data_IF_328013752014
#
_entry.id   IF_328013752014
#
_cell.length_a   1.000
_cell.length_b   1.000
_cell.length_c   1.000
_cell.angle_alpha   90.00
_cell.angle_beta   90.00
_cell.angle_gamma   90.00
#
_symmetry.space_group_name_H-M   'P 1'
#
loop_
_entity.id
_entity.type
_entity.pdbx_description
1 polymer ?
#
# COMPACT_ATOMS: atom_id res chain seq x y z
N UNK A 1 -57.47 -14.64 24.38
CA UNK A 1 -57.38 -13.92 23.29
C UNK A 1 -56.55 -14.88 22.17
N UNK A 2 -57.17 -15.35 21.22
CA UNK A 2 -56.49 -16.07 20.15
C UNK A 2 -55.71 -15.11 19.06
N UNK A 3 -54.64 -15.69 18.56
CA UNK A 3 -53.79 -14.69 17.75
C UNK A 3 -54.83 -14.54 16.52
N UNK A 4 -55.08 -13.65 15.52
CA UNK A 4 -55.62 -13.40 14.72
C UNK A 4 -54.99 -14.57 13.40
N UNK A 5 -55.63 -15.57 12.56
CA UNK A 5 -55.49 -16.24 11.24
C UNK A 5 -54.45 -15.71 10.75
N UNK A 6 -54.66 -14.31 10.15
CA UNK A 6 -53.59 -13.68 9.60
C UNK A 6 -52.10 -13.09 10.08
N UNK A 7 -51.96 -13.37 11.56
CA UNK A 7 -50.54 -12.92 12.08
C UNK A 7 -50.02 -14.26 11.77
N UNK A 8 -50.64 -15.45 11.84
CA UNK A 8 -50.00 -16.81 11.94
C UNK A 8 -49.46 -16.98 10.95
N UNK A 9 -50.25 -16.72 9.17
CA UNK A 9 -50.07 -16.90 8.00
C UNK A 9 -49.24 -16.00 7.46
N UNK A 10 -48.80 -14.77 7.86
CA UNK A 10 -47.80 -14.04 8.16
C UNK A 10 -46.45 -14.35 8.17
N UNK A 11 -46.70 -14.89 9.34
CA UNK A 11 -45.29 -15.14 10.19
C UNK A 11 -44.71 -16.82 9.20
N UNK A 12 -45.50 -17.88 9.13
CA UNK A 12 -45.61 -18.85 8.47
C UNK A 12 -44.75 -18.39 6.76
N UNK A 13 -45.70 -17.54 6.17
CA UNK A 13 -45.00 -17.34 4.38
C UNK A 13 -44.04 -16.52 4.67
N UNK A 14 -43.32 -15.54 6.18
CA UNK A 14 -41.78 -15.07 6.06
C UNK A 14 -41.00 -16.46 6.20
N UNK A 15 -41.33 -16.96 7.45
CA UNK A 15 -40.09 -17.98 7.67
C UNK A 15 -40.31 -19.01 6.89
N UNK A 16 -41.08 -19.56 5.55
CA UNK A 16 -40.97 -20.23 4.52
C UNK A 16 -40.20 -19.55 3.12
N UNK A 17 -40.89 -17.86 3.28
CA UNK A 17 -39.67 -17.48 2.06
C UNK A 17 -37.87 -17.24 2.38
N UNK A 18 -37.73 -17.00 4.04
CA UNK A 18 -36.38 -17.46 4.39
C UNK A 18 -35.56 -18.57 4.17
N UNK A 19 -36.15 -19.89 4.66
CA UNK A 19 -36.22 -20.71 4.21
C UNK A 19 -35.91 -21.15 2.69
N UNK A 20 -36.55 -20.91 2.17
CA UNK A 20 -36.14 -20.77 0.12
C UNK A 20 -35.08 -19.95 -0.30
N UNK A 21 -35.19 -18.97 0.85
CA UNK A 21 -33.73 -18.53 0.43
C UNK A 21 -32.23 -18.48 0.68
N UNK A 22 -32.10 -19.16 1.76
CA UNK A 22 -31.39 -19.98 2.49
C UNK A 22 -30.89 -21.79 1.57
N UNK A 23 -31.83 -22.10 1.36
CA UNK A 23 -31.53 -23.17 0.37
C UNK A 23 -31.61 -22.55 -1.01
N UNK A 24 -31.56 -21.94 -1.58
CA UNK A 24 -31.32 -21.32 -2.95
C UNK A 24 -29.89 -20.46 -3.27
N UNK A 25 -29.95 -19.89 -1.95
CA UNK A 25 -28.43 -19.30 -1.71
C UNK A 25 -27.29 -20.60 -1.35
N UNK A 26 -27.67 -21.25 -0.81
CA UNK A 26 -26.57 -22.65 -0.33
C UNK A 26 -26.18 -23.75 -1.57
N UNK A 27 -26.61 -23.60 -2.84
CA UNK A 27 -25.98 -23.88 -3.93
C UNK A 27 -24.84 -22.82 -4.27
N UNK A 28 -25.00 -22.19 -4.39
CA UNK A 28 -24.06 -20.75 -4.95
C UNK A 28 -23.14 -20.56 -3.74
N UNK A 29 -23.26 -20.69 -2.68
CA UNK A 29 -22.32 -20.53 -1.24
C UNK A 29 -21.52 -22.05 -1.59
N UNK A 30 -22.15 -23.02 -1.44
CA UNK A 30 -21.63 -24.41 -1.40
C UNK A 30 -20.56 -24.48 -2.77
N UNK A 31 -21.13 -23.94 -4.19
CA UNK A 31 -20.21 -23.84 -4.86
C UNK A 31 -19.00 -22.93 -5.18
N UNK A 32 -19.24 -21.56 -4.46
CA UNK A 32 -18.33 -20.81 -4.41
C UNK A 32 -17.31 -21.59 -2.90
N UNK A 33 -18.00 -22.19 -2.14
CA UNK A 33 -16.95 -22.71 -1.22
C UNK A 33 -16.02 -24.69 -2.00
N UNK A 34 -16.49 -24.81 -2.44
CA UNK A 34 -16.06 -26.02 -3.60
C UNK A 34 -14.87 -25.75 -4.22
N UNK A 35 -15.67 -24.94 -5.22
CA UNK A 35 -14.24 -24.39 -6.20
C UNK A 35 -13.36 -23.36 -6.20
N UNK A 36 -13.75 -22.88 -5.50
CA UNK A 36 -12.38 -21.87 -4.60
C UNK A 36 -12.75 -20.56 -5.66
N UNK A 37 -13.41 -21.00 -6.65
CA UNK A 37 -13.76 -19.44 -7.60
C UNK A 37 -14.33 -18.67 -7.53
N UNK A 38 -14.99 -18.45 -5.95
CA UNK A 38 -15.56 -17.27 -5.15
C UNK A 38 -14.49 -16.07 -4.96
N UNK A 39 -14.30 -14.90 -5.03
CA UNK A 39 -13.44 -13.94 -4.69
C UNK A 39 -12.59 -14.45 -3.69
N UNK A 40 -11.36 -14.25 -3.17
CA UNK A 40 -10.78 -15.13 -2.58
C UNK A 40 -10.75 -15.78 -1.29
N UNK A 41 -11.51 -14.62 -0.44
CA UNK A 41 -11.99 -14.43 0.53
C UNK A 41 -12.36 -16.19 1.57
N UNK A 42 -12.62 -16.91 0.89
CA UNK A 42 -13.28 -18.39 1.59
C UNK A 42 -12.20 -19.30 1.59
N UNK A 43 -10.93 -19.24 1.19
CA UNK A 43 -9.73 -20.01 1.12
C UNK A 43 -9.26 -20.03 2.24
N UNK A 44 -9.21 -20.52 3.20
CA UNK A 44 -8.08 -20.52 4.64
C UNK A 44 -6.79 -20.54 4.08
N UNK A 45 -6.56 -19.24 3.72
CA UNK A 45 -4.74 -19.04 3.01
C UNK A 45 -3.86 -19.66 4.20
N UNK A 46 -3.16 -21.14 4.42
CA UNK A 46 -2.50 -21.58 5.05
C UNK A 46 -2.25 -20.28 5.79
N UNK A 47 -2.01 -20.30 7.10
CA UNK A 47 -1.98 -19.21 8.09
C UNK A 47 -0.65 -18.55 8.64
N UNK A 48 0.06 -18.15 7.72
CA UNK A 48 1.45 -18.13 7.62
C UNK A 48 1.64 -17.20 8.91
N UNK A 49 2.59 -16.95 9.90
CA UNK A 49 2.80 -15.99 10.96
C UNK A 49 3.51 -15.24 10.30
N UNK A 50 2.60 -13.81 10.61
CA UNK A 50 3.26 -12.43 10.29
C UNK A 50 4.67 -11.82 10.82
N UNK A 51 5.55 -11.54 9.82
CA UNK A 51 7.11 -11.24 10.63
C UNK A 51 6.57 -10.53 11.87
N UNK A 52 7.51 -10.34 12.85
CA UNK A 52 7.81 -9.89 13.65
C UNK A 52 8.10 -8.31 13.82
N UNK A 53 7.49 -7.23 14.83
CA UNK A 53 7.78 -5.95 13.75
C UNK A 53 8.98 -5.47 14.74
N UNK A 54 9.78 -4.71 14.16
CA UNK A 54 10.74 -4.41 14.85
C UNK A 54 10.86 -3.74 15.62
N UNK A 55 11.95 -3.85 16.88
CA UNK A 55 11.62 -3.76 18.29
C UNK A 55 11.25 -2.10 18.54
N UNK A 56 10.34 -1.59 18.98
CA UNK A 56 9.42 0.04 19.07
C UNK A 56 10.83 0.98 19.33
N UNK A 57 11.60 0.19 20.82
CA UNK A 57 12.92 0.99 21.17
C UNK A 57 14.12 1.22 20.18
N UNK A 58 14.28 2.24 19.40
CA UNK A 58 15.38 2.41 18.51
C UNK A 58 16.43 2.67 19.73
N UNK A 59 17.56 1.37 18.98
CA UNK A 59 18.91 1.67 19.57
C UNK A 59 19.51 3.29 19.53
N UNK A 60 19.57 4.10 20.56
CA UNK A 60 19.98 5.63 20.68
C UNK A 60 21.56 5.37 20.16
N UNK A 61 21.58 5.53 18.99
CA UNK A 61 22.77 5.57 18.65
C UNK A 61 23.85 6.73 19.53
N UNK A 62 23.07 7.81 20.37
CA UNK A 62 23.64 8.70 20.73
C UNK A 62 25.13 8.05 22.39
N UNK A 63 24.08 7.06 22.64
CA UNK A 63 24.13 6.83 24.17
C UNK A 63 26.15 5.62 23.90
N UNK A 64 26.19 4.87 22.73
CA UNK A 64 26.87 4.57 22.55
C UNK A 64 28.74 5.36 22.05
N UNK A 65 29.50 4.62 23.24
CA UNK A 65 30.84 4.96 22.89
C UNK A 65 31.34 5.34 21.15
N UNK A 66 31.70 5.96 20.59
CA UNK A 66 32.17 6.40 19.56
C UNK A 66 33.65 6.09 19.41
N UNK A 67 33.89 5.05 18.13
CA UNK A 67 35.11 4.65 18.19
C UNK A 67 35.51 6.02 17.66
N UNK A 68 37.06 6.88 17.86
CA UNK A 68 37.56 7.42 16.98
C UNK A 68 38.06 7.38 15.02
N UNK A 69 36.91 8.18 14.58
CA UNK A 69 37.19 8.13 13.29
C UNK A 69 38.97 8.25 12.64
N UNK A 70 39.41 7.15 11.61
CA UNK A 70 39.89 8.04 11.16
C UNK A 70 40.38 9.19 10.30
N UNK A 71 41.74 9.70 10.94
CA UNK A 71 41.26 11.54 10.69
C UNK A 71 42.24 11.13 8.86
N UNK A 72 42.46 10.41 8.61
CA UNK A 72 42.72 10.13 6.68
C UNK A 72 41.81 9.71 6.17
N UNK A 73 40.42 9.71 6.32
CA UNK A 73 39.34 8.79 5.41
C UNK A 73 39.04 9.87 4.47
N UNK A 74 39.17 9.91 3.04
CA UNK A 74 39.21 10.84 2.16
C UNK A 74 37.67 11.21 1.87
N UNK A 75 36.99 10.08 2.34
CA UNK A 75 35.72 10.88 2.15
C UNK A 75 34.93 11.51 3.13
N UNK A 76 35.29 11.73 3.98
CA UNK A 76 35.10 12.06 5.27
C UNK A 76 35.62 14.33 5.03
N UNK A 77 36.56 13.75 4.82
CA UNK A 77 38.07 15.10 4.34
C UNK A 77 36.53 16.44 2.68
N UNK A 78 35.60 15.02 2.57
CA UNK A 78 34.99 15.90 1.54
C UNK A 78 33.94 16.82 2.33
N UNK A 79 33.44 18.23 1.81
CA UNK A 79 32.48 18.74 2.09
C UNK A 79 31.31 17.85 2.39
N UNK A 80 30.55 18.69 3.24
CA UNK A 80 29.00 17.82 3.91
C UNK A 80 28.50 17.47 2.44
N UNK A 81 27.77 18.79 1.65
CA UNK A 81 27.27 19.07 0.04
C UNK A 81 27.76 17.75 -0.75
N UNK A 82 29.18 17.61 -0.60
CA UNK A 82 29.49 16.54 -1.71
C UNK A 82 29.13 15.11 -1.00
N UNK A 83 29.23 15.05 0.14
CA UNK A 83 28.80 13.69 0.75
C UNK A 83 27.28 13.14 0.68
N UNK A 84 26.18 14.05 0.73
CA UNK A 84 25.14 14.36 0.42
C UNK A 84 25.13 13.68 -0.91
N UNK A 85 25.28 14.57 -1.73
CA UNK A 85 25.27 14.21 -3.10
C UNK A 85 25.66 12.58 -3.02
N UNK A 86 26.77 12.45 -2.72
CA UNK A 86 26.94 10.75 -3.08
C UNK A 86 25.81 9.69 -1.87
N UNK A 87 25.21 9.98 -0.91
CA UNK A 87 24.42 9.22 -0.61
C UNK A 87 22.90 9.31 -1.04
N UNK A 88 22.64 10.56 -1.66
CA UNK A 88 21.45 10.62 -2.87
C UNK A 88 21.95 9.61 -3.65
N UNK A 89 22.58 9.93 -4.44
CA UNK A 89 23.09 8.71 -5.71
C UNK A 89 22.71 7.58 -5.01
N UNK A 90 23.51 7.05 -4.14
CA UNK A 90 23.65 5.61 -3.37
C UNK A 90 22.14 5.35 -2.98
N UNK A 91 21.71 6.20 -2.24
CA UNK A 91 20.25 6.02 -1.57
C UNK A 91 18.83 6.72 -1.91
N UNK A 92 18.88 7.54 -2.58
CA UNK A 92 17.78 8.24 -3.40
C UNK A 92 17.32 7.74 -4.14
N UNK A 93 16.11 8.59 -5.05
CA UNK A 93 15.55 8.55 -5.94
C UNK A 93 14.81 7.54 -6.37
N UNK A 94 14.63 6.41 -5.84
CA UNK A 94 14.29 5.07 -6.25
C UNK A 94 12.91 4.77 -5.93
N UNK A 95 12.27 3.87 -6.56
CA UNK A 95 10.75 3.39 -5.83
C UNK A 95 11.12 2.03 -5.08
N UNK A 96 10.98 1.91 -3.65
CA UNK A 96 11.22 0.60 -2.90
C UNK A 96 10.28 0.15 -2.83
N UNK A 97 10.10 -1.40 -3.23
CA UNK A 97 8.80 -1.99 -2.68
C UNK A 97 9.65 -2.78 -1.78
N UNK A 98 8.08 -2.67 -0.89
CA UNK A 98 8.45 -3.98 0.33
C UNK A 98 6.89 -4.81 0.06
N UNK A 99 7.36 -6.06 0.69
CA UNK A 99 6.09 -6.82 0.22
C UNK A 99 6.37 -7.87 1.26
N UNK A 100 5.26 -8.79 1.12
CA UNK A 100 5.34 -10.23 2.32
C UNK A 100 5.76 -11.28 1.64
N UNK A 101 6.22 -11.98 1.47
CA UNK A 101 6.87 -13.43 1.37
C UNK A 101 6.56 -14.74 2.09
N UNK A 102 5.45 -15.65 1.37
CA UNK A 102 5.33 -16.46 1.88
C UNK A 102 6.74 -17.68 1.97
N UNK A 103 6.89 -18.24 3.35
CA UNK A 103 8.30 -19.08 3.15
C UNK A 103 7.33 -20.76 3.66
N UNK A 104 6.61 -21.17 2.66
CA UNK A 104 5.85 -22.08 3.53
C UNK A 104 6.63 -23.71 4.00
N UNK A 105 8.22 -23.65 3.97
CA UNK A 105 9.31 -24.44 4.40
C UNK A 105 9.69 -24.12 6.32
N UNK A 106 9.12 -23.21 6.08
CA UNK A 106 9.34 -22.37 7.67
C UNK A 106 7.69 -22.03 8.23
N UNK A 107 6.76 -22.38 7.49
CA UNK A 107 5.45 -21.88 7.36
C UNK A 107 5.32 -20.10 8.03
N UNK A 108 6.08 -19.72 7.69
CA UNK A 108 6.06 -17.86 8.33
C UNK A 108 5.96 -16.75 6.59
N UNK A 109 5.60 -15.54 7.12
CA UNK A 109 6.06 -14.08 5.99
C UNK A 109 7.43 -13.93 6.77
N UNK A 110 8.00 -13.15 5.60
CA UNK A 110 9.08 -12.31 5.91
C UNK A 110 8.65 -11.24 4.60
N UNK A 111 9.49 -9.94 5.17
CA UNK A 111 9.18 -9.07 3.86
C UNK A 111 10.98 -9.16 3.05
N UNK A 112 10.23 -9.00 1.80
CA UNK A 112 11.14 -8.83 0.93
C UNK A 112 11.18 -7.21 0.20
N UNK A 113 12.48 -6.80 0.04
CA UNK A 113 12.59 -5.15 -0.82
C UNK A 113 13.30 -5.83 -2.07
N UNK A 114 12.77 -4.44 -2.72
CA UNK A 114 13.65 -4.58 -4.37
C UNK A 114 13.23 -2.80 -4.59
N UNK A 115 14.21 -2.34 -4.96
CA UNK A 115 14.23 -0.91 -5.66
C UNK A 115 14.35 -0.92 -7.35
N UNK A 116 13.38 -0.26 -7.53
CA UNK A 116 12.92 0.12 -8.90
C UNK A 116 14.03 1.14 -9.60
N UNK A 117 14.60 0.77 -10.73
CA UNK A 117 15.60 2.10 -10.72
C UNK A 117 14.95 3.14 -11.04
N UNK A 118 15.86 4.82 -11.20
CA UNK A 118 15.40 5.76 -11.43
C UNK A 118 15.46 5.78 -12.91
N UNK A 119 13.82 5.55 -13.22
CA UNK A 119 13.87 6.02 -14.83
C UNK A 119 13.54 7.88 -15.08
N UNK A 120 14.07 7.89 -16.37
CA UNK A 120 14.05 9.35 -16.47
C UNK A 120 12.55 9.70 -16.84
N UNK A 121 11.23 8.73 -16.66
CA UNK A 121 10.35 9.53 -16.67
C UNK A 121 9.52 9.02 -15.23
N UNK A 122 8.81 10.60 -15.20
CA UNK A 122 7.97 10.09 -13.47
C UNK A 122 7.06 9.93 -13.01
N UNK A 123 6.39 9.12 -14.36
CA UNK A 123 5.08 8.31 -14.75
C UNK A 123 5.49 7.15 -15.31
N UNK A 124 6.32 6.44 -15.14
CA UNK A 124 6.63 4.89 -15.72
C UNK A 124 6.47 4.07 -14.31
N UNK A 125 5.12 3.99 -14.07
CA UNK A 125 5.14 3.13 -12.98
C UNK A 125 5.10 1.59 -13.57
N UNK A 126 5.80 1.40 -14.91
CA UNK A 126 5.99 0.35 -14.73
C UNK A 126 7.32 -0.12 -15.33
N UNK A 127 8.28 -0.18 -15.30
CA UNK A 127 9.89 -0.44 -15.49
C UNK A 127 9.91 -1.71 -15.66
N UNK A 128 10.00 -2.18 -16.64
CA UNK A 128 10.56 -3.88 -16.38
C UNK A 128 11.69 -3.86 -16.11
N UNK A 129 11.36 -4.95 -15.23
CA UNK A 129 13.05 -5.16 -14.28
C UNK A 129 13.91 -5.68 -14.82
N UNK A 130 14.39 -5.51 -15.80
CA UNK A 130 15.43 -5.80 -17.23
C UNK A 130 16.69 -5.56 -15.94
N UNK A 131 16.96 -4.56 -15.74
CA UNK A 131 17.90 -3.79 -14.74
C UNK A 131 17.82 -3.86 -13.16
N UNK A 132 17.93 -4.32 -12.25
CA UNK A 132 17.84 -4.11 -10.83
C UNK A 132 18.82 -2.84 -10.45
N UNK A 133 18.25 -1.65 -10.16
CA UNK A 133 19.30 -1.04 -8.90
C UNK A 133 19.20 -0.43 -7.64
N UNK A 134 19.89 -1.83 -7.66
CA UNK A 134 19.77 -1.79 -5.77
C UNK A 134 20.02 -0.42 -4.80
N UNK A 135 19.96 -0.40 -3.88
CA UNK A 135 20.12 0.29 -2.96
C UNK A 135 21.29 -0.32 -2.37
N UNK A 136 22.19 0.95 -2.11
CA UNK A 136 23.53 0.71 -1.24
C UNK A 136 23.50 0.66 -0.11
N UNK A 137 22.11 -0.08 0.76
CA UNK A 137 21.66 -0.39 1.99
C UNK A 137 23.15 -0.63 2.67
N UNK A 138 24.37 -1.39 2.50
CA UNK A 138 25.61 -1.08 2.83
C UNK A 138 26.32 -0.19 3.21
N UNK A 139 25.98 0.77 2.96
CA UNK A 139 26.51 1.87 3.05
C UNK A 139 26.11 2.23 4.43
N UNK A 140 24.97 2.11 5.28
CA UNK A 140 24.46 2.45 6.62
C UNK A 140 24.95 1.77 7.58
N UNK A 141 25.33 0.45 7.14
CA UNK A 141 25.95 -0.11 8.11
C UNK A 141 27.67 -0.25 8.36
N UNK A 142 28.30 0.65 7.60
CA UNK A 142 29.60 1.25 7.86
C UNK A 142 30.12 1.63 9.30
N UNK A 143 29.41 3.09 9.10
CA UNK A 143 29.88 3.79 10.14
C UNK A 143 28.81 4.36 10.79
N UNK A 144 28.63 5.42 12.69
CA UNK A 144 27.48 5.79 12.67
C UNK A 144 27.61 7.60 12.06
N UNK A 145 28.62 7.74 11.30
CA UNK A 145 28.78 8.94 10.98
C UNK A 145 27.79 8.90 9.98
N UNK A 146 28.13 7.97 8.56
CA UNK A 146 27.51 7.75 7.62
C UNK A 146 26.08 7.20 8.25
N UNK A 147 25.33 6.24 8.73
CA UNK A 147 24.44 5.76 9.26
C UNK A 147 23.61 7.53 9.43
N UNK A 148 23.93 8.12 10.18
CA UNK A 148 23.16 9.57 10.83
C UNK A 148 23.33 10.81 9.25
N UNK A 149 24.00 10.71 9.05
CA UNK A 149 23.93 11.48 7.32
C UNK A 149 23.03 10.93 6.36
N UNK A 150 23.15 9.69 6.24
CA UNK A 150 22.23 9.57 4.69
C UNK A 150 21.18 8.20 4.97
N UNK A 151 20.84 8.03 6.62
CA UNK A 151 19.69 7.38 6.56
C UNK A 151 18.28 8.57 6.76
N UNK A 152 18.08 9.66 7.01
CA UNK A 152 17.19 10.97 6.55
C UNK A 152 16.80 10.65 4.93
N UNK A 153 17.75 10.45 3.85
CA UNK A 153 18.16 10.39 2.79
C UNK A 153 17.05 9.73 2.32
N UNK A 154 17.75 8.22 2.44
CA UNK A 154 16.91 7.50 2.79
C UNK A 154 15.51 7.56 2.80
N UNK A 155 14.87 7.48 3.20
CA UNK A 155 14.06 7.66 3.88
C UNK A 155 12.86 8.97 3.33
N UNK A 156 13.41 10.35 3.42
CA UNK A 156 12.75 10.85 2.71
C UNK A 156 12.90 11.15 0.93
N UNK A 157 14.16 10.64 0.22
CA UNK A 157 14.05 10.97 -1.32
C UNK A 157 13.43 9.86 -2.28
N UNK A 158 12.84 8.59 -1.45
CA UNK A 158 12.27 7.60 -2.01
C UNK A 158 10.69 7.44 -2.25
N UNK A 159 10.53 6.82 -2.94
CA UNK A 159 9.10 6.42 -2.79
C UNK A 159 9.04 5.25 -2.29
N UNK A 160 8.27 4.92 -0.94
CA UNK A 160 8.25 3.48 -0.47
C UNK A 160 6.64 3.31 -0.92
N UNK A 161 6.92 1.96 -1.88
CA UNK A 161 5.66 0.99 -2.40
C UNK A 161 5.33 0.01 -1.72
N UNK A 162 4.26 -0.31 -1.17
CA UNK A 162 3.90 -1.48 -0.06
C UNK A 162 2.43 -1.98 -0.55
N UNK A 163 2.48 -3.36 -0.65
CA UNK A 163 0.95 -4.06 -1.25
C UNK A 163 -0.25 -3.79 0.15
N UNK A 164 -1.19 -3.32 -0.20
CA UNK A 164 -2.17 -2.90 0.78
C UNK A 164 -2.73 -4.46 1.19
N UNK A 165 -2.72 -5.26 0.75
CA UNK A 165 -2.53 -6.74 1.76
C UNK A 165 -1.47 -6.50 2.40
N UNK A 166 -1.10 -6.55 3.61
CA UNK A 166 -0.01 -6.77 4.59
C UNK A 166 0.71 -5.42 4.89
N UNK A 167 0.25 -4.21 4.42
CA UNK A 167 0.30 -2.84 4.62
C UNK A 167 0.93 -2.96 6.13
N UNK A 168 0.76 -3.21 7.12
CA UNK A 168 0.84 -2.63 8.86
C UNK A 168 2.04 -3.59 8.65
N UNK A 169 1.98 -5.37 8.32
CA UNK A 169 3.11 -6.08 8.73
C UNK A 169 4.51 -6.01 8.01
N UNK A 170 4.23 -4.94 6.98
CA UNK A 170 5.15 -4.98 5.95
C UNK A 170 6.02 -3.37 6.40
N UNK A 171 5.52 -2.44 7.24
CA UNK A 171 5.45 -1.44 7.32
C UNK A 171 6.29 -1.26 8.70
N UNK A 172 5.62 -2.37 10.12
CA UNK A 172 6.27 -2.49 11.06
C UNK A 172 8.03 -2.81 10.80
N UNK A 173 7.64 -4.72 10.35
CA UNK A 173 8.50 -5.53 10.06
C UNK A 173 9.74 -4.84 9.27
N UNK A 174 9.69 -3.95 8.31
CA UNK A 174 10.43 -3.56 7.20
C UNK A 174 11.22 -2.39 7.64
N UNK A 175 10.16 -1.40 8.28
CA UNK A 175 10.35 0.03 8.47
C UNK A 175 10.33 0.12 10.14
N UNK A 176 9.77 -0.26 10.55
CA UNK A 176 10.02 0.16 12.33
C UNK A 176 8.80 0.97 12.09
N UNK A 177 8.33 1.32 13.71
CA UNK A 177 7.66 2.75 14.04
C UNK A 177 8.14 3.95 13.76
N UNK A 178 9.62 3.85 14.57
CA UNK A 178 10.18 4.78 14.54
C UNK A 178 10.15 5.94 12.95
N UNK A 179 10.51 4.97 12.00
CA UNK A 179 10.69 5.58 10.82
C UNK A 179 9.55 5.99 10.33
N UNK A 180 8.75 5.76 10.30
CA UNK A 180 7.03 6.20 9.87
C UNK A 180 6.80 7.78 9.67
N UNK A 181 7.49 8.70 11.05
CA UNK A 181 7.56 9.92 10.92
C UNK A 181 8.67 10.62 9.86
N UNK A 182 9.24 9.85 9.38
CA UNK A 182 10.44 10.78 8.06
C UNK A 182 10.03 10.00 6.92
N UNK A 183 9.02 9.46 6.63
CA UNK A 183 8.36 9.14 5.50
C UNK A 183 7.88 10.38 4.32
N UNK A 184 8.31 10.51 3.03
CA UNK A 184 7.44 11.48 2.55
C UNK A 184 6.55 10.95 1.29
N UNK A 185 7.32 9.89 0.76
CA UNK A 185 6.43 9.47 -0.08
C UNK A 185 6.17 7.71 -0.48
N UNK A 186 4.64 7.85 -0.29
CA UNK A 186 4.51 6.15 -0.06
C UNK A 186 3.28 5.93 -1.05
N UNK A 187 3.86 4.70 -2.18
CA UNK A 187 2.28 4.25 -2.36
C UNK A 187 1.86 3.24 -2.18
N UNK A 188 0.44 2.99 -2.44
CA UNK A 188 -0.30 2.21 -1.70
C UNK A 188 -0.37 1.01 -2.96
N UNK A 189 -0.18 0.03 -3.27
CA UNK A 189 -0.17 -1.25 -4.44
C UNK A 189 -1.86 -2.03 -4.13
N UNK A 190 -2.35 -2.22 -4.56
CA UNK A 190 -3.59 -3.09 -4.98
C UNK A 190 -3.55 -3.83 -6.28
N UNK A 191 -4.06 -5.52 -6.21
CA UNK A 191 -3.72 -6.13 -7.41
C UNK A 191 -5.26 -6.18 -7.58
N UNK A 192 -6.29 -5.19 -7.91
CA UNK A 192 -7.77 -5.27 -8.17
C UNK A 192 -8.29 -3.74 -8.49
N UNK A 193 -8.84 -3.43 -9.58
CA UNK A 193 -9.20 -2.75 -9.53
C UNK A 193 -10.69 -1.96 -8.67
N UNK A 194 -10.83 -1.34 -7.87
CA UNK A 194 -11.73 -1.07 -6.33
C UNK A 194 -13.32 -1.20 -7.63
N UNK A 195 -13.91 -2.36 -7.53
CA UNK A 195 -15.12 -2.36 -8.19
C UNK A 195 -16.47 -2.17 -7.07
N UNK A 196 -15.85 -2.11 -6.17
CA UNK A 196 -16.88 -1.59 -4.92
C UNK A 196 -16.54 -0.33 -3.91
N UNK A 197 -17.46 -0.03 -3.36
CA UNK A 197 -17.44 1.64 -2.30
C UNK A 197 -16.71 1.00 -1.37
N UNK A 198 -17.61 0.15 -0.66
CA UNK A 198 -17.38 -0.59 0.73
C UNK A 198 -15.48 -0.71 0.98
N UNK A 199 -14.84 -0.84 -0.01
CA UNK A 199 -13.72 -1.06 0.10
C UNK A 199 -12.32 0.52 0.93
N UNK A 200 -13.19 1.82 0.43
CA UNK A 200 -13.13 3.06 0.81
C UNK A 200 -13.47 3.46 2.02
N UNK A 201 -14.93 2.75 2.55
CA UNK A 201 -15.62 2.41 3.70
C UNK A 201 -15.34 2.56 4.97
N UNK A 202 -13.54 1.19 4.88
CA UNK A 202 -13.46 0.28 5.58
C UNK A 202 -11.95 0.55 6.09
N UNK A 203 -11.29 1.84 6.19
CA UNK A 203 -9.74 2.23 5.87
C UNK A 203 -8.85 1.59 6.73
N UNK A 204 -9.03 1.46 8.30
CA UNK A 204 -8.93 0.57 9.53
C UNK A 204 -8.48 -1.10 8.68
N UNK A 205 -9.58 -1.65 7.65
CA UNK A 205 -9.58 -3.03 7.45
C UNK A 205 -7.74 -2.75 6.91
N UNK A 206 -7.56 -2.06 5.87
CA UNK A 206 -6.13 -1.93 5.23
C UNK A 206 -5.10 -1.03 6.11
N UNK A 207 -5.61 -0.82 7.29
CA UNK A 207 -4.81 0.01 8.05
C UNK A 207 -4.07 1.04 7.92
N UNK A 208 -4.93 2.18 7.31
CA UNK A 208 -4.33 3.11 6.56
C UNK A 208 -4.60 4.06 7.89
N UNK A 209 -4.91 4.09 8.54
CA UNK A 209 -4.73 4.70 10.16
C UNK A 209 -2.98 4.71 10.00
N UNK A 210 -2.50 3.89 9.76
CA UNK A 210 -0.68 4.32 9.93
C UNK A 210 0.02 5.70 9.41
N UNK A 211 -1.33 5.60 8.18
CA UNK A 211 -0.65 7.27 7.31
C UNK A 211 -0.62 8.19 8.01
N UNK A 212 -1.29 8.24 9.09
CA UNK A 212 -1.15 9.56 10.14
C UNK A 212 0.21 9.57 10.83
N UNK A 213 0.78 8.76 11.17
CA UNK A 213 2.11 8.59 11.92
C UNK A 213 3.22 8.93 11.11
N UNK A 214 3.09 9.08 9.85
CA UNK A 214 3.60 9.71 8.88
C UNK A 214 3.69 10.98 8.24
N UNK A 215 4.24 12.00 9.50
CA UNK A 215 4.37 13.42 9.87
C UNK A 215 4.74 14.64 8.78
N UNK A 216 5.93 13.57 7.53
CA UNK A 216 6.42 14.08 6.44
C UNK A 216 6.02 13.54 5.26
N UNK A 217 4.82 13.32 5.14
CA UNK A 217 4.30 12.58 4.01
C UNK A 217 3.49 13.68 3.36
N UNK A 218 4.60 13.84 2.30
CA UNK A 218 4.24 14.95 1.13
C UNK A 218 3.23 14.24 -0.17
N UNK A 219 3.63 12.99 -0.52
CA UNK A 219 2.82 12.51 -1.52
C UNK A 219 2.50 10.92 -1.42
N UNK A 220 1.49 10.83 -2.16
CA UNK A 220 0.83 9.64 -1.46
C UNK A 220 -0.31 9.17 -2.96
N UNK A 221 0.01 8.17 -3.29
CA UNK A 221 -0.27 7.54 -4.78
C UNK A 221 -0.53 6.01 -4.43
N UNK A 222 -2.00 5.76 -4.46
CA UNK A 222 -2.73 4.67 -5.00
C UNK A 222 -2.83 4.08 -5.86
N UNK A 223 -2.39 3.05 -6.56
CA UNK A 223 -1.95 2.05 -7.57
C UNK A 223 -3.10 0.84 -7.54
N UNK A 224 -3.81 0.83 -8.47
CA UNK A 224 -4.37 -0.35 -8.72
C UNK A 224 -4.05 -1.38 -9.92
N UNK A 225 -3.60 -2.86 -9.74
CA UNK A 225 -3.03 -3.04 -10.73
C UNK A 225 -3.95 -4.50 -10.67
N UNK A 226 -4.66 -4.04 -11.99
CA UNK A 226 -5.01 -5.78 -12.48
C UNK A 226 -4.26 -7.06 -13.34
N UNK A 227 -4.39 -8.04 -13.31
CA UNK A 227 -3.58 -8.69 -14.07
C UNK A 227 -5.14 -9.21 -15.14
N UNK A 228 -4.41 -9.61 -15.92
CA UNK A 228 -5.65 -10.61 -16.95
C UNK A 228 -6.08 -11.65 -16.18
N UNK A 229 -7.56 -12.05 -16.15
CA UNK A 229 -7.89 -13.27 -15.20
C UNK A 229 -8.01 -14.05 -16.53
N UNK A 230 -7.67 -15.13 -16.83
CA UNK A 230 -7.73 -15.59 -18.12
C UNK A 230 -7.38 -15.17 -19.08
N UNK A 231 -7.69 -16.44 -20.41
CA UNK A 231 -7.08 -16.21 -21.70
C UNK A 231 -7.24 -14.78 -22.46
N UNK A 232 -8.36 -14.01 -22.57
CA UNK A 232 -9.02 -12.68 -23.01
C UNK A 232 -8.76 -11.78 -22.86
N UNK A 233 -8.19 -11.41 -23.31
CA UNK A 233 -6.83 -10.58 -23.75
C UNK A 233 -7.42 -8.87 -23.70
N UNK A 234 -8.75 -8.84 -23.78
CA UNK A 234 -9.21 -7.53 -24.28
C UNK A 234 -9.78 -6.77 -22.36
N UNK A 235 -9.04 -5.50 -22.55
CA UNK A 235 -9.04 -4.35 -21.41
C UNK A 235 -10.37 -4.77 -20.92
N UNK A 236 -11.04 -5.47 -19.81
CA UNK A 236 -12.51 -4.56 -19.39
C UNK A 236 -12.75 -3.26 -19.22
N UNK A 237 -13.70 -2.51 -19.74
CA UNK A 237 -13.43 -1.07 -19.66
C UNK A 237 -13.95 -0.70 -17.71
N UNK A 238 -12.97 -0.82 -17.01
CA UNK A 238 -13.53 -0.82 -15.59
C UNK A 238 -14.34 0.09 -15.53
N UNK A 239 -15.77 0.12 -15.35
CA UNK A 239 -16.66 0.95 -14.91
C UNK A 239 -17.37 -0.02 -13.79
N UNK A 240 -16.83 1.54 -12.55
CA UNK A 240 -16.98 0.90 -11.32
C UNK A 240 -18.40 1.01 -10.99
N UNK A 241 -19.15 0.43 -10.58
CA UNK A 241 -20.18 0.64 -10.01
C UNK A 241 -20.94 1.32 -9.63
N UNK A 242 -20.72 2.42 -8.78
CA UNK A 242 -20.37 3.54 -7.81
C UNK A 242 -20.03 4.41 -8.63
N UNK A 243 -19.90 6.15 -7.85
CA UNK A 243 -19.50 7.14 -8.59
C UNK A 243 -18.43 6.98 -7.63
N UNK A 244 -16.89 7.46 -8.10
CA UNK A 244 -15.91 7.89 -7.30
C UNK A 244 -15.51 9.12 -6.65
N UNK A 245 -16.32 9.82 -7.31
CA UNK A 245 -16.49 11.32 -6.37
C UNK A 245 -17.27 11.02 -5.32
N UNK A 246 -18.09 10.47 -5.21
CA UNK A 246 -18.96 9.97 -4.05
C UNK A 246 -17.34 9.50 -2.41
N UNK A 247 -16.12 9.45 -3.06
CA UNK A 247 -15.07 8.64 -2.23
C UNK A 247 -14.72 10.01 -1.95
N UNK A 248 -14.86 11.18 -1.48
CA UNK A 248 -14.73 12.24 -1.18
C UNK A 248 -15.23 12.82 0.46
N UNK A 249 -16.22 11.75 0.49
CA UNK A 249 -17.20 12.43 1.59
C UNK A 249 -17.23 10.52 2.52
N UNK A 250 -16.38 9.80 1.96
CA UNK A 250 -15.94 8.42 2.66
C UNK A 250 -15.18 8.40 3.70
N UNK A 251 -15.08 7.68 4.41
CA UNK A 251 -13.71 7.34 5.53
C UNK A 251 -12.78 7.61 5.14
N UNK A 252 -12.24 7.20 4.15
CA UNK A 252 -11.30 7.18 3.48
C UNK A 252 -10.98 8.61 3.14
N UNK A 253 -11.89 9.37 2.03
CA UNK A 253 -11.69 10.31 1.75
C UNK A 253 -11.38 11.36 2.83
N UNK A 254 -12.17 11.04 4.13
CA UNK A 254 -11.70 12.19 5.40
C UNK A 254 -10.79 11.52 6.19
N UNK A 255 -10.05 10.45 5.92
CA UNK A 255 -8.52 9.99 6.84
C UNK A 255 -7.57 10.96 5.49
N UNK A 256 -8.01 10.83 3.77
CA UNK A 256 -7.07 11.10 3.30
C UNK A 256 -6.90 13.38 3.30
N UNK A 257 -7.85 13.71 3.27
CA UNK A 257 -8.51 15.18 3.19
C UNK A 257 -7.86 15.30 4.66
N UNK A 258 -8.31 15.43 5.84
CA UNK A 258 -8.11 15.73 7.25
C UNK A 258 -7.04 14.93 8.06
N UNK A 259 -6.92 14.00 7.60
CA UNK A 259 -5.87 12.98 8.13
C UNK A 259 -4.24 13.45 7.65
N UNK A 260 -3.99 13.79 6.77
CA UNK A 260 -2.97 14.14 6.17
C UNK A 260 -2.78 15.24 6.13
N UNK A 261 -2.60 16.49 7.12
CA UNK A 261 -2.45 18.02 6.99
C UNK A 261 -1.02 18.85 5.82
N UNK A 262 0.21 17.81 5.64
CA UNK A 262 1.26 17.70 4.95
C UNK A 262 1.08 17.39 3.62
N UNK A 263 0.37 16.58 3.06
CA UNK A 263 0.52 15.76 2.02
C UNK A 263 0.44 17.12 0.63
N UNK A 264 1.27 17.43 -0.52
CA UNK A 264 1.47 18.15 -1.18
C UNK A 264 0.91 17.45 -2.76
N UNK A 265 1.16 16.30 -2.73
CA UNK A 265 0.70 15.06 -4.21
C UNK A 265 -0.66 14.16 -3.43
N UNK A 266 -0.97 14.22 -4.50
CA UNK A 266 -2.04 12.92 -4.42
C UNK A 266 -2.19 12.35 -5.81
N UNK A 267 -1.93 10.91 -5.87
CA UNK A 267 -2.29 10.39 -7.46
C UNK A 267 -2.62 9.35 -7.28
N UNK A 268 -4.16 8.38 -8.42
CA UNK A 268 -3.92 7.36 -8.29
C UNK A 268 -4.08 6.92 -9.92
N UNK A 269 -3.54 5.37 -9.93
CA UNK A 269 -2.63 5.22 -10.77
C UNK A 269 -3.48 3.94 -11.08
N UNK A 270 -3.57 3.02 -12.75
CA UNK A 270 -4.34 2.36 -12.87
C UNK A 270 -3.43 1.98 -13.81
N UNK A 271 -2.94 0.17 -13.40
CA UNK A 271 -2.81 -0.63 -14.56
C UNK A 271 -3.39 -1.59 -15.23
N UNK A 272 -3.39 -1.93 -16.30
CA UNK A 272 -3.91 -3.34 -16.65
C UNK A 272 -2.89 -4.11 -17.15
N UNK A 273 -2.56 -5.27 -17.10
CA UNK A 273 -1.80 -6.17 -17.58
C UNK A 273 -0.22 -5.68 -17.53
N UNK A 274 0.35 -5.10 -16.94
CA UNK A 274 1.36 -4.04 -16.56
C UNK A 274 1.35 -2.80 -18.14
N UNK A 275 0.13 -2.57 -18.12
CA UNK A 275 0.51 -1.41 -19.17
C UNK A 275 -0.92 -0.21 -18.33
N UNK A 276 -0.04 1.27 -18.63
CA UNK A 276 -0.66 2.40 -17.53
C UNK A 276 -2.16 2.65 -18.61
N UNK A 277 -3.63 3.02 -17.65
CA UNK A 277 -4.58 2.94 -18.32
C UNK A 277 -5.11 4.38 -18.13
N UNK A 278 -5.11 4.91 -19.34
CA UNK A 278 -5.54 6.71 -19.34
C UNK A 278 -7.21 6.25 -18.75
N UNK A 279 -7.32 6.92 -17.25
CA UNK A 279 -8.50 6.65 -17.20
C UNK A 279 -9.40 8.15 -16.81
N UNK A 280 -8.73 9.08 -17.41
CA UNK A 280 -9.12 10.35 -18.19
C UNK A 280 -10.12 9.81 -19.60
N UNK A 281 -9.72 8.52 -20.31
CA UNK A 281 -10.50 8.34 -21.30
C UNK A 281 -11.52 7.22 -20.77
N UNK A 282 -11.27 6.47 -20.11
CA UNK A 282 -12.15 5.30 -19.62
C UNK A 282 -13.06 5.15 -18.46
N UNK A 283 -12.63 6.49 -17.99
CA UNK A 283 -13.68 6.41 -16.73
C UNK A 283 -13.48 7.66 -15.80
N UNK A 284 -13.52 9.08 -16.85
CA UNK A 284 -12.97 10.47 -16.05
C UNK A 284 -13.19 10.93 -14.75
N UNK A 285 -14.70 10.08 -13.56
CA UNK A 285 -15.04 10.05 -12.22
C UNK A 285 -13.92 10.04 -11.38
N UNK A 286 -12.96 9.17 -12.05
CA UNK A 286 -11.25 9.22 -10.98
C UNK A 286 -10.56 10.03 -11.31
N UNK A 287 -10.06 10.69 -12.45
CA UNK A 287 -9.63 11.95 -12.42
C UNK A 287 -10.42 13.28 -11.78
N UNK A 288 -11.21 13.15 -11.98
CA UNK A 288 -12.01 14.15 -11.14
C UNK A 288 -12.05 14.43 -9.60
N UNK A 289 -12.05 13.06 -8.84
CA UNK A 289 -12.21 12.83 -7.40
C UNK A 289 -10.19 13.06 -7.42
N UNK A 290 -9.50 12.26 -8.13
CA UNK A 290 -7.86 13.07 -8.01
C UNK A 290 -8.10 14.45 -7.80
N UNK A 291 -8.36 14.99 -8.87
CA UNK A 291 -8.36 16.40 -8.71
C UNK A 291 -8.90 17.34 -7.80
N UNK A 292 -10.09 17.01 -7.62
CA UNK A 292 -10.54 17.32 -6.20
C UNK A 292 -10.15 17.44 -4.66
N UNK A 293 -9.53 15.77 -4.86
CA UNK A 293 -8.39 15.60 -3.53
C UNK A 293 -7.40 16.86 -3.53
N UNK A 294 -6.53 16.26 -4.66
CA UNK A 294 -5.46 17.29 -4.52
C UNK A 294 -5.78 19.18 -4.23
N UNK A 295 -6.81 19.45 -5.39
CA UNK A 295 -7.31 20.93 -4.79
C UNK A 295 -7.15 21.09 -3.24
N UNK A 296 -7.82 20.44 -2.48
CA UNK A 296 -7.52 20.74 -1.05
C UNK A 296 -6.32 20.40 -0.52
N UNK A 297 -5.34 20.40 -0.83
CA UNK A 297 -3.60 20.58 -0.08
C UNK A 297 -2.87 21.85 -0.90
N UNK A 298 -3.90 22.13 -1.92
CA UNK A 298 -3.54 23.86 -2.55
C UNK A 298 -3.53 24.68 -1.77
N UNK A 299 -4.85 24.66 -0.98
CA UNK A 299 -5.27 25.87 -0.26
C UNK A 299 -4.57 26.02 1.19
#
# INVERSE_FOLDING_TARGET
>A
MAPSLRKVASTVASATALGVGLVAASPILLYTLITGDGPGILRKQPTYVDPKPLPEERIDLSSRPCASQPADSPFFALPRELRDCIYAEALGGRRVWLWLVDDPVQKRRYVRSGSIPRSAHPNHILIESSKPDPLCISLLFTCRQIHREAHPILLSSNTFAFDADGLRATLLAGLGSWNLPSLRSVCINFNAFPQHRWFFDHPDFWSFGMLRDMERLRCLEFQFNQAPWGENPSPPVPVTQYDPRDLRTSPWGELVRDGLPWLEEFRMAFTWNRVVMDMAASDPRWKDLERAIQEHFRR
#
